data_IF_387235161321
#
_entry.id   IF_387235161321
#
_cell.length_a   1.000
_cell.length_b   1.000
_cell.length_c   1.000
_cell.angle_alpha   90.00
_cell.angle_beta   90.00
_cell.angle_gamma   90.00
#
_symmetry.space_group_name_H-M   'P 1'
#
loop_
_entity.id
_entity.type
_entity.pdbx_description
1 polymer ?
#
# COMPACT_ATOMS: atom_id res chain seq x y z
N UNK A 1 -33.84 -5.78 10.77
CA UNK A 1 -32.54 -5.05 10.55
C UNK A 1 -32.52 -3.89 10.64
N UNK A 2 -31.74 -3.46 11.72
CA UNK A 2 -31.82 -2.33 12.49
C UNK A 2 -31.14 -1.38 11.85
N UNK A 3 -31.39 -0.30 11.67
CA UNK A 3 -30.72 1.03 11.18
C UNK A 3 -29.91 1.43 12.30
N UNK A 4 -28.45 1.43 12.25
CA UNK A 4 -27.79 2.27 12.97
C UNK A 4 -27.72 3.86 12.35
N UNK A 5 -28.05 4.52 12.88
CA UNK A 5 -28.11 6.25 12.70
C UNK A 5 -26.60 6.50 13.52
N UNK A 6 -25.82 6.76 12.37
CA UNK A 6 -24.30 7.11 13.21
C UNK A 6 -25.05 8.56 13.20
N UNK A 7 -25.08 8.89 15.13
CA UNK A 7 -25.17 10.64 15.32
C UNK A 7 -23.45 11.05 15.00
N UNK A 8 -23.51 11.68 14.16
CA UNK A 8 -22.28 12.77 14.17
C UNK A 8 -23.21 13.81 14.97
N UNK A 9 -21.65 14.13 16.04
CA UNK A 9 -22.27 15.52 17.25
C UNK A 9 -22.00 16.18 16.61
N UNK A 10 -23.23 17.21 16.74
CA UNK A 10 -23.39 18.23 16.20
C UNK A 10 -22.64 19.23 17.43
N UNK A 11 -21.48 19.67 17.21
CA UNK A 11 -20.69 20.22 17.90
C UNK A 11 -21.02 21.70 17.71
N UNK A 12 -22.05 22.34 18.53
CA UNK A 12 -22.88 23.56 19.12
C UNK A 12 -21.69 24.56 19.15
N UNK A 13 -21.15 25.49 18.14
CA UNK A 13 -20.27 26.81 17.90
C UNK A 13 -20.75 27.76 18.71
N UNK A 14 -20.20 28.08 20.01
CA UNK A 14 -20.65 28.91 21.13
C UNK A 14 -21.04 30.28 20.31
N UNK A 15 -21.39 31.50 20.68
CA UNK A 15 -21.81 32.74 20.28
C UNK A 15 -20.62 33.86 20.27
N UNK A 16 -19.54 33.36 21.12
CA UNK A 16 -18.80 34.56 21.62
C UNK A 16 -17.35 34.00 20.90
N UNK A 17 -17.21 32.92 19.87
CA UNK A 17 -15.85 32.72 19.36
C UNK A 17 -16.00 33.56 17.82
N UNK A 18 -14.98 33.93 17.72
CA UNK A 18 -14.75 35.01 16.37
C UNK A 18 -14.72 33.54 15.61
N UNK A 19 -15.52 33.46 14.27
CA UNK A 19 -16.46 32.99 13.61
C UNK A 19 -14.91 32.50 13.08
N UNK A 20 -14.32 30.69 13.23
CA UNK A 20 -13.43 30.32 12.06
C UNK A 20 -12.95 30.95 10.90
N UNK A 21 -11.72 31.59 10.29
CA UNK A 21 -11.70 32.29 9.14
C UNK A 21 -12.04 30.56 7.87
N UNK A 22 -13.13 30.69 7.44
CA UNK A 22 -13.59 29.92 6.19
C UNK A 22 -12.43 29.10 6.02
N UNK A 23 -11.23 29.12 6.06
CA UNK A 23 -9.77 28.59 5.97
C UNK A 23 -9.78 27.71 7.13
N UNK A 24 -9.97 28.21 8.12
CA UNK A 24 -9.40 27.24 9.74
C UNK A 24 -10.23 25.90 9.58
N UNK A 25 -11.22 25.43 8.78
CA UNK A 25 -12.49 24.71 8.63
C UNK A 25 -11.33 23.24 8.19
N UNK A 26 -11.41 21.97 8.94
CA UNK A 26 -11.28 21.06 7.79
C UNK A 26 -11.60 20.35 6.47
N UNK A 27 -10.68 20.15 5.53
CA UNK A 27 -11.21 19.63 4.32
C UNK A 27 -12.05 18.16 4.71
N UNK A 28 -13.22 18.00 4.29
CA UNK A 28 -13.86 16.94 3.70
C UNK A 28 -13.69 16.71 2.30
N UNK A 29 -13.61 14.93 2.23
CA UNK A 29 -13.80 14.41 1.03
C UNK A 29 -15.06 13.47 0.39
N UNK A 30 -15.14 13.53 -0.30
CA UNK A 30 -16.51 11.56 -0.39
C UNK A 30 -15.85 11.52 -1.85
N UNK A 31 -16.15 10.41 -2.56
CA UNK A 31 -16.10 9.90 -3.65
C UNK A 31 -17.74 9.48 -3.83
N UNK A 32 -18.01 10.29 -5.37
CA UNK A 32 -18.88 9.86 -6.39
C UNK A 32 -18.96 9.92 -7.79
N UNK A 33 -19.32 8.86 -8.32
CA UNK A 33 -19.24 8.68 -9.99
C UNK A 33 -18.09 9.04 -10.31
N UNK A 34 -16.51 8.05 -9.67
CA UNK A 34 -15.72 8.15 -10.30
C UNK A 34 -14.83 9.83 -9.90
N UNK A 35 -15.61 10.79 -9.10
CA UNK A 35 -15.06 11.65 -8.85
C UNK A 35 -14.86 12.01 -7.48
N UNK A 36 -13.94 13.05 -7.04
CA UNK A 36 -13.62 13.26 -5.73
C UNK A 36 -14.18 14.62 -5.47
N UNK A 37 -15.22 14.77 -4.34
CA UNK A 37 -15.48 16.13 -4.44
C UNK A 37 -15.00 16.85 -2.78
N UNK A 38 -14.42 17.96 -2.57
CA UNK A 38 -13.77 18.18 -1.37
C UNK A 38 -14.44 19.72 -1.22
N UNK A 39 -14.77 18.86 0.43
CA UNK A 39 -15.58 20.82 0.78
C UNK A 39 -14.29 21.24 1.90
N UNK A 40 -15.44 22.18 2.40
CA UNK A 40 -15.01 23.16 3.32
C UNK A 40 -16.15 24.09 4.47
N UNK A 41 -16.87 23.18 5.46
CA UNK A 41 -17.59 24.05 5.82
C UNK A 41 -19.10 24.14 4.61
N UNK A 42 -19.09 23.30 4.34
CA UNK A 42 -20.00 22.86 2.93
C UNK A 42 -20.01 23.47 1.92
N UNK A 43 -19.34 24.45 1.77
CA UNK A 43 -18.93 24.61 0.46
C UNK A 43 -17.63 23.88 -0.36
N UNK A 44 -18.35 23.77 -1.85
CA UNK A 44 -17.52 22.86 -2.36
C UNK A 44 -16.85 23.58 -2.72
N UNK A 45 -15.13 23.48 -2.86
CA UNK A 45 -13.60 23.64 -3.16
C UNK A 45 -13.50 23.31 -4.68
N UNK A 46 -13.49 21.93 -4.61
CA UNK A 46 -12.79 21.38 -6.38
C UNK A 46 -13.48 20.04 -6.36
N UNK A 47 -13.32 19.36 -7.66
CA UNK A 47 -13.57 17.87 -8.31
C UNK A 47 -12.78 17.54 -8.63
N UNK A 48 -12.08 16.80 -8.43
CA UNK A 48 -11.35 15.61 -9.43
C UNK A 48 -11.33 14.30 -9.66
N UNK A 49 -10.75 13.92 -10.54
CA UNK A 49 -10.84 12.52 -10.98
C UNK A 49 -10.42 11.93 -10.30
N UNK A 50 -11.43 10.60 -9.58
CA UNK A 50 -11.04 9.21 -8.31
C UNK A 50 -9.67 8.91 -8.82
N UNK A 51 -8.72 9.09 -8.14
CA UNK A 51 -7.54 7.68 -8.93
C UNK A 51 -7.67 6.49 -8.32
N UNK A 52 -7.37 5.73 -8.96
CA UNK A 52 -8.15 4.14 -8.50
C UNK A 52 -6.99 3.80 -7.43
N UNK A 53 -6.72 3.26 -6.37
CA UNK A 53 -5.91 2.69 -5.18
C UNK A 53 -4.70 2.33 -6.13
N UNK A 54 -3.39 2.62 -5.75
CA UNK A 54 -2.60 1.69 -6.69
C UNK A 54 -2.62 0.19 -5.63
N UNK A 55 -2.45 -0.89 -6.31
CA UNK A 55 -2.64 -2.51 -6.17
C UNK A 55 -1.39 -2.27 -5.04
N UNK A 56 -2.02 -3.17 -3.86
CA UNK A 56 -0.70 -3.44 -3.13
C UNK A 56 0.03 -4.56 -3.48
N UNK A 57 1.45 -3.77 -4.21
CA UNK A 57 2.25 -4.84 -4.65
C UNK A 57 3.07 -6.04 -3.18
N UNK A 58 2.10 -7.17 -4.01
CA UNK A 58 2.90 -8.44 -3.34
C UNK A 58 4.25 -8.26 -3.35
N UNK A 59 4.65 -8.62 -2.10
CA UNK A 59 6.60 -8.43 -1.83
C UNK A 59 7.18 -9.64 -2.80
N UNK A 60 7.73 -9.41 -3.62
CA UNK A 60 8.79 -10.61 -4.17
C UNK A 60 10.09 -10.70 -3.34
N UNK A 61 9.91 -10.79 -1.76
CA UNK A 61 10.90 -11.17 -1.29
C UNK A 61 10.45 -12.62 -1.14
N UNK A 62 9.28 -13.59 -1.03
CA UNK A 62 8.55 -14.90 -0.94
C UNK A 62 9.44 -15.54 -2.24
N UNK A 63 9.16 -14.95 -3.91
CA UNK A 63 9.61 -15.03 -5.11
C UNK A 63 10.93 -15.58 -5.01
N UNK A 64 12.26 -14.44 -4.24
CA UNK A 64 13.40 -14.73 -4.41
C UNK A 64 13.71 -15.90 -3.62
N UNK A 65 13.00 -16.16 -2.11
CA UNK A 65 13.97 -17.74 -1.39
C UNK A 65 13.35 -18.84 -2.40
N UNK A 66 12.10 -18.93 -3.07
CA UNK A 66 11.99 -20.15 -3.52
C UNK A 66 12.89 -20.39 -4.98
N UNK A 67 13.05 -19.57 -5.70
CA UNK A 67 14.60 -19.92 -6.60
C UNK A 67 15.51 -19.78 -6.21
N UNK A 68 16.28 -19.40 -5.13
CA UNK A 68 17.41 -19.32 -4.41
C UNK A 68 17.39 -21.64 -3.99
N UNK A 69 16.39 -21.90 -3.04
CA UNK A 69 16.25 -22.82 -2.74
C UNK A 69 16.37 -24.15 -3.86
N UNK A 70 15.62 -24.19 -4.98
CA UNK A 70 15.85 -24.19 -6.23
C UNK A 70 16.75 -24.52 -6.87
N UNK A 71 17.81 -23.67 -7.05
CA UNK A 71 19.54 -23.15 -7.51
C UNK A 71 20.36 -24.81 -6.44
N UNK A 72 19.85 -24.33 -5.60
CA UNK A 72 20.87 -25.29 -4.29
C UNK A 72 20.51 -26.98 -4.59
N UNK A 73 19.49 -27.03 -5.05
CA UNK A 73 18.97 -28.66 -5.53
C UNK A 73 19.80 -29.22 -6.95
N UNK A 74 19.89 -28.48 -7.60
CA UNK A 74 20.30 -28.82 -8.85
C UNK A 74 22.34 -28.66 -8.92
N UNK A 75 23.02 -28.24 -7.73
CA UNK A 75 24.55 -28.19 -8.20
C UNK A 75 25.37 -29.02 -8.80
N UNK A 76 25.12 -28.69 -10.38
CA UNK A 76 26.09 -29.59 -11.06
C UNK A 76 27.60 -29.22 -10.44
N UNK A 77 28.40 -30.18 -9.59
CA UNK A 77 29.71 -29.99 -9.34
C UNK A 77 30.60 -28.66 -10.30
N UNK A 78 31.27 -27.76 -9.97
CA UNK A 78 32.09 -27.39 -11.05
C UNK A 78 33.16 -27.93 -11.30
N UNK A 79 33.86 -27.52 -12.97
CA UNK A 79 34.82 -28.25 -13.67
C UNK A 79 35.93 -28.35 -12.35
N UNK A 80 36.13 -27.74 -11.62
CA UNK A 80 37.08 -27.87 -10.73
C UNK A 80 37.40 -28.60 -9.57
N UNK A 81 36.19 -29.02 -9.10
CA UNK A 81 35.64 -30.13 -8.52
C UNK A 81 35.66 -31.69 -8.65
N UNK A 82 34.94 -31.55 -10.49
CA UNK A 82 35.62 -33.01 -11.01
C UNK A 82 37.33 -33.36 -11.28
N UNK A 83 37.60 -31.96 -11.01
CA UNK A 83 38.70 -32.18 -11.76
C UNK A 83 40.15 -32.97 -10.69
N UNK A 84 39.80 -32.52 -9.35
CA UNK A 84 39.95 -32.74 -8.14
C UNK A 84 39.89 -34.20 -7.63
N UNK A 85 38.40 -34.60 -7.96
CA UNK A 85 37.98 -36.07 -7.73
C UNK A 85 38.79 -36.83 -9.01
N UNK A 86 38.69 -36.28 -10.28
CA UNK A 86 40.11 -37.27 -11.12
C UNK A 86 41.30 -37.62 -10.88
N UNK A 87 42.20 -36.68 -10.11
CA UNK A 87 43.29 -36.71 -9.20
C UNK A 87 43.60 -37.36 -8.41
N UNK A 88 42.39 -37.46 -7.55
CA UNK A 88 42.44 -38.16 -6.53
C UNK A 88 42.38 -40.18 -6.88
N UNK A 89 41.83 -40.26 -7.93
CA UNK A 89 41.52 -41.55 -8.40
C UNK A 89 42.96 -42.23 -8.97
N UNK A 90 43.42 -40.92 -10.32
CA UNK A 90 45.07 -41.66 -10.66
C UNK A 90 45.89 -41.72 -9.42
N UNK A 91 45.71 -41.21 -8.19
CA UNK A 91 46.84 -41.54 -7.44
C UNK A 91 46.20 -42.93 -6.51
N UNK A 92 45.70 -43.43 -6.88
CA UNK A 92 45.36 -44.77 -5.84
C UNK A 92 45.72 -46.15 -6.66
#
# INVERSE_FOLDING_TARGET
MSDQTVKLAEKEWSVNDTPPKSDQLPRTRHVSDGKMYTYRGNKLLSIKKATKPTPYKLSTKKQHVEAREKETATKKKGARDLFYEFQKMEKK
#
